data_IF_654429526677
#
_entry.id   IF_654429526677
#
_cell.length_a   1.000
_cell.length_b   1.000
_cell.length_c   1.000
_cell.angle_alpha   90.00
_cell.angle_beta   90.00
_cell.angle_gamma   90.00
#
_symmetry.space_group_name_H-M   'P 1'
#
loop_
_entity.id
_entity.type
_entity.pdbx_description
1 polymer ?
#
# COMPACT_ATOMS: atom_id res chain seq x y z
N UNK A 1 25.87 19.34 -6.94
CA UNK A 1 25.21 18.55 -7.59
C UNK A 1 24.06 18.26 -6.65
N UNK A 2 22.56 19.01 -7.33
CA UNK A 2 21.69 18.10 -6.46
C UNK A 2 21.02 16.68 -6.83
N UNK A 3 21.35 15.96 -5.82
CA UNK A 3 21.12 14.47 -5.77
C UNK A 3 20.07 14.57 -6.87
N UNK A 4 19.17 13.75 -7.58
CA UNK A 4 18.28 13.82 -8.30
C UNK A 4 17.71 12.70 -7.63
N UNK A 5 16.05 12.93 -7.34
CA UNK A 5 15.49 12.57 -6.09
C UNK A 5 14.49 11.02 -7.12
N UNK A 6 14.88 9.98 -6.81
CA UNK A 6 14.28 9.35 -7.72
C UNK A 6 12.48 9.31 -7.57
N UNK A 7 12.31 8.92 -8.71
CA UNK A 7 10.46 9.09 -8.90
C UNK A 7 10.22 8.13 -8.72
N UNK A 8 9.46 8.39 -7.65
CA UNK A 8 8.79 7.13 -6.65
C UNK A 8 7.05 6.54 -7.31
N UNK A 9 6.97 6.03 -8.25
CA UNK A 9 6.49 5.41 -9.19
C UNK A 9 5.23 4.38 -7.94
N UNK A 10 4.02 4.57 -8.56
CA UNK A 10 2.73 4.19 -7.43
C UNK A 10 1.60 3.48 -8.61
N UNK A 11 1.66 2.36 -8.62
CA UNK A 11 0.29 1.30 -9.40
C UNK A 11 -0.37 1.42 -8.69
N UNK A 12 -1.45 2.38 -9.01
CA UNK A 12 -2.78 2.59 -8.33
C UNK A 12 -3.68 1.64 -8.98
N UNK A 13 -4.60 1.17 -8.56
CA UNK A 13 -5.98 -0.43 -8.93
C UNK A 13 -5.16 -1.27 -9.56
N UNK A 14 -3.56 -1.80 -9.11
CA UNK A 14 -3.19 -2.80 -9.86
C UNK A 14 -3.56 -4.25 -10.08
N UNK A 15 -4.50 -4.47 -9.76
CA UNK A 15 -5.64 -5.81 -9.78
C UNK A 15 -6.13 -5.46 -11.59
N UNK A 16 -6.57 -4.15 -11.96
CA UNK A 16 -6.81 -4.12 -12.94
C UNK A 16 -5.89 -4.16 -14.52
N UNK A 17 -5.22 -4.25 -13.90
CA UNK A 17 -3.53 -4.74 -15.20
C UNK A 17 -3.88 -5.90 -15.78
N UNK A 18 -3.87 -6.34 -17.23
CA UNK A 18 -3.29 -7.27 -17.78
C UNK A 18 -2.75 -8.77 -17.07
N UNK A 19 -1.69 -8.55 -16.43
CA UNK A 19 -1.07 -8.96 -15.77
C UNK A 19 -0.77 -8.37 -13.96
N UNK A 20 -1.65 -8.56 -13.38
CA UNK A 20 -1.64 -7.92 -11.84
C UNK A 20 -0.22 -8.27 -11.60
N UNK A 21 -0.26 -7.50 -10.60
CA UNK A 21 1.17 -7.44 -9.67
C UNK A 21 2.63 -8.10 -10.69
N UNK A 22 2.51 -8.32 -11.45
CA UNK A 22 3.90 -8.60 -12.69
C UNK A 22 4.45 -7.93 -12.72
N UNK A 23 3.20 -6.74 -13.99
CA UNK A 23 3.47 -5.81 -14.75
C UNK A 23 4.29 -4.48 -13.67
N UNK A 24 3.66 -4.12 -12.76
CA UNK A 24 3.99 -2.98 -11.63
C UNK A 24 5.49 -3.55 -11.80
N UNK A 25 6.06 -4.80 -10.93
CA UNK A 25 7.14 -5.53 -10.23
C UNK A 25 7.97 -5.96 -11.07
N UNK A 26 7.90 -5.65 -12.57
CA UNK A 26 8.38 -6.05 -13.67
C UNK A 26 9.74 -4.34 -14.14
N UNK A 27 8.56 -3.23 -14.00
CA UNK A 27 8.99 -2.29 -13.80
C UNK A 27 10.08 -1.49 -12.59
N UNK A 28 9.90 -2.30 -11.39
CA UNK A 28 10.52 -1.52 -10.37
C UNK A 28 9.81 -0.20 -9.76
N UNK A 29 8.61 -0.61 -9.50
CA UNK A 29 7.54 0.54 -9.00
C UNK A 29 8.02 0.51 -7.64
N UNK A 30 7.87 1.17 -6.96
CA UNK A 30 7.82 1.64 -5.27
C UNK A 30 7.31 1.26 -5.03
N UNK A 31 5.54 1.22 -5.30
CA UNK A 31 4.30 0.85 -4.24
C UNK A 31 3.12 0.64 -5.50
N UNK A 32 3.12 -0.68 -4.91
CA UNK A 32 1.21 -1.76 -5.65
C UNK A 32 0.36 -1.59 -5.17
N UNK A 33 -0.86 -1.04 -5.64
CA UNK A 33 -2.15 -1.30 -4.79
C UNK A 33 -3.42 -2.25 -4.84
N UNK A 34 -3.85 -2.69 -3.72
CA UNK A 34 -4.36 -3.96 -4.39
C UNK A 34 -5.77 -3.83 -3.08
N UNK A 35 -7.44 -3.41 -3.41
CA UNK A 35 -8.40 -3.40 -3.09
C UNK A 35 -8.85 -4.38 -2.61
N UNK A 36 -8.89 -4.84 -1.35
CA UNK A 36 -9.30 -6.07 -0.70
C UNK A 36 -10.78 -6.24 -0.29
N UNK A 37 -11.33 -7.32 -0.10
CA UNK A 37 -12.53 -7.36 0.09
C UNK A 37 -12.81 -8.63 0.83
N UNK A 38 -13.15 -8.55 2.34
CA UNK A 38 -13.85 -10.16 3.35
C UNK A 38 -14.64 -10.60 2.73
N UNK A 39 -14.98 -11.54 1.99
CA UNK A 39 -15.73 -12.03 1.28
C UNK A 39 -16.11 -13.51 1.39
N UNK A 40 -17.18 -14.13 1.91
CA UNK A 40 -17.38 -15.48 2.26
C UNK A 40 -15.92 -16.07 3.03
N UNK A 41 -15.13 -15.48 4.19
CA UNK A 41 -14.01 -15.99 4.38
C UNK A 41 -12.94 -16.16 3.63
N UNK A 42 -13.04 -15.26 2.32
CA UNK A 42 -11.69 -15.01 1.66
C UNK A 42 -11.23 -13.77 1.61
N UNK A 43 -10.50 -13.31 1.16
CA UNK A 43 -9.88 -11.98 0.99
C UNK A 43 -9.64 -11.91 -0.73
N UNK A 44 -11.00 -11.30 -1.36
CA UNK A 44 -10.95 -10.98 -2.80
C UNK A 44 -10.66 -9.58 -3.38
N UNK A 45 -9.77 -9.60 -4.38
CA UNK A 45 -9.67 -8.60 -5.12
C UNK A 45 -10.54 -7.80 -5.93
N UNK A 46 -11.02 -6.31 -5.80
CA UNK A 46 -11.62 -5.72 -7.01
C UNK A 46 -11.74 -3.90 -6.34
N UNK A 47 -12.52 -3.48 -7.18
CA UNK A 47 -12.81 -2.42 -7.04
C UNK A 47 -14.02 -1.79 -5.98
N UNK A 48 -15.33 -3.06 -6.81
CA UNK A 48 -16.79 -3.29 -6.49
C UNK A 48 -16.92 -4.48 -6.07
N UNK A 49 -17.80 -4.87 -5.41
CA UNK A 49 -18.38 -6.09 -4.87
C UNK A 49 -18.82 -6.87 -6.08
N UNK A 50 -18.81 -6.25 -6.91
CA UNK A 50 -19.79 -6.91 -8.12
C UNK A 50 -18.54 -7.16 -9.62
N UNK A 51 -17.42 -6.86 -9.32
CA UNK A 51 -16.06 -6.92 -9.92
C UNK A 51 -15.74 -8.44 -9.20
N UNK A 52 -16.26 -9.01 -7.87
CA UNK A 52 -15.43 -9.96 -7.04
C UNK A 52 -15.46 -11.71 -7.84
N UNK A 53 -14.42 -11.63 -7.80
CA UNK A 53 -14.31 -13.50 -8.48
C UNK A 53 -13.46 -14.63 -7.60
N UNK A 54 -13.74 -15.66 -7.09
CA UNK A 54 -13.21 -16.52 -6.68
C UNK A 54 -11.59 -16.72 -6.87
N UNK A 55 -11.55 -16.65 -7.90
CA UNK A 55 -10.17 -16.68 -8.61
C UNK A 55 -9.26 -15.37 -8.39
N UNK A 56 -9.58 -14.39 -7.69
CA UNK A 56 -9.25 -13.62 -7.94
C UNK A 56 -8.87 -12.90 -5.88
N UNK A 57 -7.99 -13.84 -5.94
CA UNK A 57 -7.79 -13.44 -4.03
C UNK A 57 -6.71 -13.12 -4.21
N UNK A 58 -6.56 -12.11 -3.00
CA UNK A 58 -5.00 -11.56 -2.63
C UNK A 58 -3.79 -11.84 -2.43
N UNK A 59 -4.06 -13.44 -1.62
CA UNK A 59 -3.05 -14.60 -0.94
C UNK A 59 -2.83 -14.71 -2.85
N UNK A 60 -3.47 -15.30 -3.41
CA UNK A 60 -3.07 -16.03 -5.06
C UNK A 60 -2.03 -14.99 -5.99
N UNK A 61 -2.77 -13.66 -6.12
CA UNK A 61 -2.09 -12.75 -6.58
C UNK A 61 -0.57 -11.96 -6.52
N UNK A 62 -1.10 -11.58 -4.81
CA UNK A 62 0.15 -10.49 -4.61
C UNK A 62 0.76 -11.65 -3.30
N UNK A 63 0.39 -11.90 -2.37
CA UNK A 63 1.29 -12.44 -1.26
C UNK A 63 2.09 -13.81 -1.94
N UNK A 64 1.74 -14.54 -2.77
CA UNK A 64 2.43 -15.62 -3.02
C UNK A 64 3.38 -15.51 -4.10
N UNK A 65 2.60 -14.60 -5.11
CA UNK A 65 4.33 -13.63 -5.91
C UNK A 65 5.50 -13.46 -4.83
N UNK A 66 4.90 -12.76 -4.01
CA UNK A 66 6.12 -12.24 -3.21
C UNK A 66 6.81 -13.17 -2.48
N UNK A 67 6.23 -14.08 -1.66
CA UNK A 67 6.94 -15.40 -1.12
C UNK A 67 7.85 -16.02 -1.84
N UNK A 68 7.29 -16.45 -3.27
CA UNK A 68 8.19 -16.77 -4.03
C UNK A 68 9.72 -15.68 -4.66
N UNK A 69 9.30 -14.52 -4.91
CA UNK A 69 10.58 -13.73 -5.26
C UNK A 69 11.35 -13.29 -3.94
N UNK A 70 10.57 -13.57 -2.86
CA UNK A 70 11.93 -13.27 -2.00
C UNK A 70 12.79 -14.41 -1.64
N UNK A 71 11.90 -16.07 -1.83
CA UNK A 71 12.90 -16.80 -1.95
C UNK A 71 13.78 -16.97 -2.86
N UNK A 72 13.76 -16.68 -4.55
CA UNK A 72 14.08 -16.62 -4.88
C UNK A 72 15.46 -15.22 -5.40
N UNK A 73 15.52 -14.36 -4.48
CA UNK A 73 16.01 -13.11 -4.19
C UNK A 73 17.07 -12.90 -3.31
N UNK A 74 16.94 -14.14 -2.30
CA UNK A 74 17.71 -14.23 -1.26
C UNK A 74 17.51 -12.62 -0.57
N UNK A 75 15.94 -12.64 0.20
CA UNK A 75 14.91 -12.69 1.62
C UNK A 75 14.81 -11.19 1.24
N UNK A 76 14.41 -10.51 -0.61
CA UNK A 76 14.53 -8.81 -0.39
C UNK A 76 13.38 -9.00 -2.45
N UNK A 77 12.65 -8.08 -2.23
CA UNK A 77 11.42 -8.09 -3.25
C UNK A 77 12.45 -7.84 -4.87
N UNK A 78 13.63 -7.49 -4.94
CA UNK A 78 14.75 -7.65 -6.33
C UNK A 78 15.70 -7.78 -6.37
N UNK A 79 16.68 -8.64 -6.96
CA UNK A 79 17.71 -9.61 -6.55
C UNK A 79 19.02 -8.52 -6.17
N UNK A 80 19.09 -7.91 -7.32
CA UNK A 80 20.26 -6.46 -7.45
C UNK A 80 19.79 -5.23 -7.12
N UNK A 81 18.87 -4.64 -6.33
CA UNK A 81 18.47 -3.70 -5.53
C UNK A 81 18.16 -3.38 -4.31
N UNK A 82 18.67 -2.29 -3.83
CA UNK A 82 18.35 -2.41 -2.26
C UNK A 82 17.09 -1.03 -2.18
N UNK A 83 16.41 -1.29 -3.09
CA UNK A 83 14.99 -0.74 -3.01
C UNK A 83 13.98 -1.42 -2.05
N UNK A 84 13.07 -0.80 -1.39
CA UNK A 84 11.99 -1.81 -0.42
C UNK A 84 10.65 -1.50 -1.38
N UNK A 85 9.91 -2.61 -2.16
CA UNK A 85 8.48 -3.00 -2.11
C UNK A 85 7.76 -2.19 -0.98
N UNK A 86 6.89 -1.50 -1.01
CA UNK A 86 5.71 -0.87 -0.77
C UNK A 86 4.38 -1.60 -1.41
N UNK A 87 3.53 -2.79 -0.83
CA UNK A 87 1.99 -3.27 -0.79
C UNK A 87 1.23 -2.29 0.00
N UNK A 88 0.42 -1.30 -0.93
CA UNK A 88 -0.03 -0.66 -0.28
C UNK A 88 -1.68 -1.51 -0.56
N UNK A 89 -2.54 -1.81 0.55
CA UNK A 89 -3.90 -2.53 1.30
C UNK A 89 -5.16 -1.63 1.35
N UNK A 90 -5.63 -1.53 0.24
CA UNK A 90 -6.80 -0.62 0.41
C UNK A 90 -8.42 -1.34 1.27
N UNK A 91 -8.89 -1.22 2.13
CA UNK A 91 -9.78 -2.03 3.20
C UNK A 91 -10.90 -1.66 2.39
N UNK A 92 -12.05 -2.75 1.36
CA UNK A 92 -13.38 -1.83 0.97
C UNK A 92 -14.60 -2.76 1.76
N UNK A 93 -14.16 -3.37 2.78
CA UNK A 93 -15.01 -4.21 3.96
C UNK A 93 -15.00 -4.05 4.99
N UNK A 94 -15.35 -4.10 5.86
CA UNK A 94 -15.39 -3.97 7.53
C UNK A 94 -14.34 -4.13 8.09
N UNK A 95 -14.10 -2.79 8.53
CA UNK A 95 -12.76 -2.25 8.83
C UNK A 95 -11.98 -3.86 9.77
N UNK A 96 -12.30 -3.83 11.22
CA UNK A 96 -11.74 -5.00 11.70
C UNK A 96 -11.51 -6.67 11.88
N UNK A 97 -12.82 -7.51 10.87
CA UNK A 97 -12.64 -8.42 10.38
C UNK A 97 -11.80 -8.67 9.16
N UNK A 98 -11.61 -7.65 7.64
CA UNK A 98 -10.97 -7.88 6.57
C UNK A 98 -9.78 -7.20 7.26
N UNK A 99 -8.94 -6.06 7.74
CA UNK A 99 -7.76 -5.92 8.47
C UNK A 99 -7.29 -7.17 9.44
N UNK A 100 -7.80 -7.84 10.24
CA UNK A 100 -7.37 -9.29 11.04
C UNK A 100 -7.26 -10.00 10.23
N UNK A 101 -7.86 -10.81 8.96
CA UNK A 101 -7.16 -11.29 8.28
C UNK A 101 -6.28 -11.15 7.19
N UNK A 102 -6.62 -10.17 6.38
CA UNK A 102 -5.04 -9.28 6.23
C UNK A 102 -3.95 -9.70 7.32
N UNK A 103 -3.98 -9.40 8.62
CA UNK A 103 -2.62 -9.42 9.29
C UNK A 103 -2.54 -10.65 9.68
N UNK A 104 -3.12 -11.47 9.77
CA UNK A 104 -3.32 -13.08 9.91
C UNK A 104 -2.23 -14.02 8.63
N UNK A 105 -3.64 -13.51 7.38
CA UNK A 105 -2.33 -13.97 6.19
C UNK A 105 -1.27 -13.27 6.01
N UNK A 106 -0.81 -12.33 6.40
CA UNK A 106 0.77 -11.78 6.33
C UNK A 106 1.56 -12.34 6.94
N UNK A 107 1.01 -12.91 8.52
CA UNK A 107 2.04 -13.00 9.69
C UNK A 107 2.18 -14.57 9.22
N UNK A 108 1.42 -15.40 8.44
CA UNK A 108 2.42 -16.76 7.88
C UNK A 108 3.60 -16.51 7.16
N UNK A 109 4.04 -15.12 6.75
CA UNK A 109 5.26 -15.37 5.64
C UNK A 109 5.87 -13.80 6.57
N UNK A 110 6.65 -13.82 7.87
CA UNK A 110 7.23 -12.76 8.37
C UNK A 110 8.36 -12.45 8.07
N UNK A 111 9.41 -13.50 7.08
CA UNK A 111 10.55 -13.24 6.59
C UNK A 111 10.32 -12.19 5.42
N UNK A 112 8.61 -11.92 4.70
CA UNK A 112 8.38 -11.46 3.77
C UNK A 112 7.96 -10.42 3.87
N UNK A 113 6.74 -9.56 5.34
CA UNK A 113 6.62 -9.17 5.41
C UNK A 113 7.39 -8.10 6.77
N UNK A 114 7.23 -8.69 7.61
CA UNK A 114 8.31 -8.39 9.09
C UNK A 114 9.69 -7.74 9.35
N UNK A 115 9.40 -6.19 8.91
CA UNK A 115 11.11 -5.45 9.05
C UNK A 115 11.66 -6.13 10.24
N UNK A 116 10.80 -6.56 11.25
CA UNK A 116 11.85 -7.09 12.40
C UNK A 116 12.43 -8.82 12.40
N UNK A 117 12.02 -9.30 11.49
CA UNK A 117 12.50 -10.35 11.17
C UNK A 117 13.30 -10.35 10.04
N UNK A 118 13.24 -9.46 8.99
CA UNK A 118 13.78 -9.37 7.65
C UNK A 118 14.08 -7.79 7.61
N UNK A 119 14.99 -7.06 7.63
CA UNK A 119 15.03 -5.46 7.04
C UNK A 119 14.76 -5.22 5.84
N UNK A 120 14.53 -6.28 5.09
CA UNK A 120 14.38 -5.83 3.66
C UNK A 120 12.97 -6.40 3.26
N UNK A 121 12.10 -6.52 4.13
CA UNK A 121 10.49 -6.92 4.16
C UNK A 121 9.92 -5.63 3.47
N UNK A 122 8.71 -6.59 2.90
CA UNK A 122 7.70 -5.65 1.84
C UNK A 122 7.29 -4.37 2.99
N UNK A 123 7.21 -3.09 2.54
CA UNK A 123 6.58 -2.61 3.65
C UNK A 123 5.01 -2.32 3.41
N UNK A 124 4.33 -2.64 4.17
CA UNK A 124 3.08 -2.56 4.17
C UNK A 124 1.90 -1.14 4.66
N UNK A 125 1.39 -0.81 3.82
CA UNK A 125 0.47 0.31 4.01
C UNK A 125 -1.30 -0.01 3.96
N UNK A 126 -1.76 0.17 4.90
CA UNK A 126 -3.11 0.20 5.10
C UNK A 126 -3.69 1.35 4.27
N UNK A 127 -4.88 1.35 3.70
CA UNK A 127 -5.74 2.53 3.70
C UNK A 127 -6.65 2.26 3.17
N UNK A 128 -8.00 3.36 2.76
CA UNK A 128 -9.36 3.08 2.89
C UNK A 128 -9.75 2.76 4.16
N UNK A 129 -10.68 2.13 4.45
CA UNK A 129 -11.39 2.00 5.58
C UNK A 129 -10.64 1.66 6.46
N UNK A 130 -9.46 2.51 6.76
CA UNK A 130 -8.75 2.12 8.25
C UNK A 130 -9.32 2.28 9.61
N UNK A 131 -8.50 1.19 10.74
CA UNK A 131 -8.97 1.62 11.40
C UNK A 131 -8.94 3.31 12.35
N UNK A 132 -9.71 3.49 13.51
CA UNK A 132 -9.62 4.78 14.33
C UNK A 132 -7.43 4.12 15.10
N UNK A 133 -7.25 5.98 15.19
CA UNK A 133 -5.57 5.59 15.65
C UNK A 133 -5.75 5.45 16.79
N UNK A 134 -6.50 5.55 17.53
CA UNK A 134 -6.47 4.21 19.05
C UNK A 134 -6.77 3.29 18.83
N UNK A 135 -7.33 2.49 17.87
CA UNK A 135 -6.71 0.96 17.57
C UNK A 135 -5.82 0.60 16.65
N UNK A 136 -4.85 1.23 16.63
CA UNK A 136 -3.73 1.09 15.24
C UNK A 136 -2.90 -0.39 16.84
N UNK A 137 -2.51 0.12 17.65
CA UNK A 137 -1.60 -0.99 18.50
C UNK A 137 -2.26 -2.00 18.60
N UNK A 138 -3.65 -2.52 18.33
CA UNK A 138 -4.17 -3.79 18.06
C UNK A 138 -3.64 -4.77 16.54
N UNK A 139 -3.21 -4.39 16.36
CA UNK A 139 -2.58 -4.74 14.75
C UNK A 139 -0.96 -4.86 14.77
N UNK A 140 -0.39 -5.49 14.20
CA UNK A 140 1.06 -6.40 14.08
C UNK A 140 2.14 -4.92 13.85
N UNK A 141 2.79 -4.37 14.45
CA UNK A 141 3.72 -3.20 14.14
C UNK A 141 4.26 -2.95 12.70
N UNK A 142 4.22 -4.01 11.99
CA UNK A 142 5.11 -4.23 10.50
C UNK A 142 3.63 -3.57 9.57
N UNK A 143 2.32 -3.48 10.21
CA UNK A 143 1.68 -2.86 9.67
C UNK A 143 1.00 -1.40 9.73
N UNK A 144 1.47 0.07 8.81
CA UNK A 144 1.40 1.01 8.87
C UNK A 144 -0.15 1.36 8.41
N UNK A 145 -0.12 3.03 8.19
CA UNK A 145 -1.53 3.22 7.80
C UNK A 145 -1.37 4.89 7.33
N UNK A 146 -1.99 4.95 6.54
CA UNK A 146 -2.30 5.83 5.17
C UNK A 146 -3.30 7.23 7.06
N UNK A 147 -1.92 8.05 6.64
CA UNK A 147 -3.21 8.95 7.81
C UNK A 147 -3.81 9.89 7.20
N UNK A 148 -4.69 10.97 8.00
CA UNK A 148 -5.41 12.26 7.63
C UNK A 148 -4.56 13.70 7.93
N UNK A 149 -4.53 14.42 6.84
CA UNK A 149 -4.20 15.64 6.86
C UNK A 149 -3.89 16.44 8.30
N UNK A 150 -5.32 16.25 8.26
CA UNK A 150 -6.32 17.56 9.66
C UNK A 150 -5.81 16.90 11.05
N UNK A 151 -5.40 15.73 11.13
CA UNK A 151 -5.59 14.71 12.07
C UNK A 151 -4.60 15.08 13.68
N UNK A 152 -5.07 15.06 14.61
CA UNK A 152 -4.29 14.96 15.61
C UNK A 152 -3.81 13.57 16.26
N UNK A 153 -2.24 12.99 15.98
CA UNK A 153 -1.97 12.45 16.26
C UNK A 153 -1.20 12.29 17.20
N UNK A 154 -1.20 11.17 18.83
CA UNK A 154 0.33 11.28 19.38
C UNK A 154 1.09 10.54 19.11
N UNK A 155 2.48 11.11 19.45
CA UNK A 155 3.87 10.11 19.24
C UNK A 155 3.35 8.69 19.08
N UNK A 156 3.03 7.72 19.50
CA UNK A 156 2.89 6.43 18.97
C UNK A 156 2.07 6.45 18.11
N UNK A 157 1.37 7.09 17.85
CA UNK A 157 0.21 6.59 16.52
C UNK A 157 0.89 7.28 15.29
N UNK A 158 2.31 8.21 15.31
CA UNK A 158 2.53 8.65 14.11
C UNK A 158 3.68 7.59 13.59
N UNK A 159 4.03 6.43 14.94
CA UNK A 159 5.25 5.69 14.51
C UNK A 159 4.58 4.79 13.70
N UNK A 160 3.05 4.52 13.40
CA UNK A 160 2.12 3.65 12.93
C UNK A 160 1.51 4.50 11.38
N UNK A 161 2.07 5.80 11.20
CA UNK A 161 1.33 6.52 9.81
C UNK A 161 2.87 6.19 9.03
N UNK A 162 2.38 5.80 7.61
CA UNK A 162 3.33 5.66 6.68
C UNK A 162 3.37 6.75 5.82
N UNK A 163 2.65 7.27 5.20
CA UNK A 163 2.26 8.69 4.67
C UNK A 163 1.02 9.17 4.55
N UNK A 164 0.85 10.39 4.25
CA UNK A 164 -0.47 11.15 4.39
C UNK A 164 -1.17 11.10 3.05
N UNK A 165 -2.32 10.32 2.54
CA UNK A 165 -2.80 10.92 1.71
C UNK A 165 -4.02 11.80 1.38
N UNK A 166 -3.72 12.70 0.45
CA UNK A 166 -4.67 14.09 -0.08
C UNK A 166 -4.94 14.01 -1.38
N UNK A 167 -6.79 13.94 -1.36
CA UNK A 167 -7.07 14.34 -3.15
C UNK A 167 -6.47 16.14 -3.37
N UNK A 168 -5.70 16.12 -4.21
CA UNK A 168 -5.12 16.94 -5.07
C UNK A 168 -6.76 17.96 -5.14
N UNK A 169 -7.78 17.57 -5.52
CA UNK A 169 -8.78 17.97 -5.99
C UNK A 169 -9.14 18.80 -4.78
N UNK A 170 -9.15 18.80 -3.46
CA UNK A 170 -9.73 19.26 -1.96
C UNK A 170 -8.88 20.31 -1.75
N UNK A 171 -7.23 20.66 -2.88
CA UNK A 171 -6.76 21.57 -2.28
C UNK A 171 -6.64 22.84 -3.68
N UNK A 172 -6.91 22.18 -4.83
CA UNK A 172 -6.87 22.90 -6.29
C UNK A 172 -7.89 22.60 -7.36
N UNK A 173 -8.63 23.77 -7.94
CA UNK A 173 -9.46 23.69 -9.04
C UNK A 173 -8.80 23.00 -10.08
N UNK A 174 -7.53 22.75 -10.04
CA UNK A 174 -7.37 22.28 -11.26
C UNK A 174 -7.59 20.83 -11.56
N UNK A 175 -7.77 20.93 -12.81
CA UNK A 175 -8.57 19.18 -12.88
C UNK A 175 -7.71 18.25 -14.37
N UNK A 176 -6.52 18.83 -13.67
CA UNK A 176 -5.83 17.52 -14.59
C UNK A 176 -5.33 17.77 -16.62
N UNK A 177 -5.84 19.40 -16.43
CA UNK A 177 -5.94 19.44 -17.61
C UNK A 177 -4.77 20.80 -18.33
N UNK A 178 -4.37 20.88 -18.90
CA UNK A 178 -3.61 22.62 -19.28
C UNK A 178 -2.45 22.29 -18.13
N UNK A 179 -1.44 23.74 -17.98
CA UNK A 179 -0.57 24.36 -17.47
C UNK A 179 -1.27 24.38 -15.91
N UNK A 180 -1.01 23.65 -15.04
CA UNK A 180 -1.24 24.13 -13.59
C UNK A 180 -0.76 25.51 -13.05
N UNK A 181 -1.04 26.59 -12.29
CA UNK A 181 -0.40 27.58 -11.92
C UNK A 181 0.22 27.63 -11.34
N UNK A 182 1.87 28.22 -10.86
CA UNK A 182 2.93 28.22 -10.32
C UNK A 182 2.69 28.89 -9.08
N UNK A 183 1.64 29.48 -9.06
CA UNK A 183 1.60 30.54 -8.09
C UNK A 183 0.59 29.87 -6.80
N UNK A 184 -0.12 28.85 -7.66
CA UNK A 184 -0.96 27.99 -6.71
C UNK A 184 -0.20 27.07 -6.26
N UNK A 185 0.74 26.66 -6.69
CA UNK A 185 1.59 25.29 -6.70
C UNK A 185 2.62 25.78 -5.15
N UNK A 186 3.03 27.35 -5.36
CA UNK A 186 3.96 28.01 -4.07
C UNK A 186 3.31 27.72 -2.82
N UNK A 187 1.80 28.40 -3.14
CA UNK A 187 0.57 28.21 -1.94
C UNK A 187 0.40 27.10 -1.10
N UNK A 188 0.62 26.12 -2.16
CA UNK A 188 0.37 24.22 -1.71
C UNK A 188 1.80 23.89 -1.16
N UNK A 189 2.90 24.53 -1.13
CA UNK A 189 4.31 24.10 -0.80
C UNK A 189 4.88 22.99 -1.65
N UNK A 190 4.57 22.53 -3.05
CA UNK A 190 4.94 22.22 -3.65
C UNK A 190 5.86 22.30 -4.77
N UNK A 191 6.37 23.86 -4.36
CA UNK A 191 7.57 24.50 -5.45
C UNK A 191 9.07 24.18 -5.22
#
# INVERSE_FOLDING_TARGET
AVAERPILIHSHNDYCRRAPFWQAYAQQVYSIEADVFLHGGKLLVGHEVEDLSPGMTFEALYVEPLVTLFGRNGGRAWKDSGEHLQLMVELKSATEPTLQAVAALLGRYPEVFDPAVNPEAVRIVVTGRVPAPADFGKYPSYIRFDGVWDADYTPAQLERIALISADFSDYSQWNGKGSIDIDHLNALGLS
#
